data_IF_022140307352
#
_entry.id   IF_022140307352
#
_cell.length_a   1.000
_cell.length_b   1.000
_cell.length_c   1.000
_cell.angle_alpha   90.00
_cell.angle_beta   90.00
_cell.angle_gamma   90.00
#
_symmetry.space_group_name_H-M   'P 1'
#
loop_
_entity.id
_entity.type
_entity.pdbx_description
1 polymer ?
#
# COMPACT_ATOMS: atom_id res chain seq x y z
N UNK A 1 -23.95 6.66 -13.59
CA UNK A 1 -22.58 7.54 -12.86
C UNK A 1 -22.96 8.18 -11.42
N UNK A 2 -22.27 7.96 -10.55
CA UNK A 2 -22.59 8.14 -9.02
C UNK A 2 -21.23 9.10 -8.92
N UNK A 3 -22.28 10.59 -8.34
CA UNK A 3 -21.28 11.68 -8.00
C UNK A 3 -20.40 11.90 -6.44
N UNK A 4 -19.45 11.63 -6.63
CA UNK A 4 -18.39 11.49 -5.16
C UNK A 4 -17.16 12.36 -5.03
N UNK A 5 -17.51 13.81 -6.12
CA UNK A 5 -16.19 15.03 -5.68
C UNK A 5 -16.77 15.84 -5.15
N UNK A 6 -16.53 16.49 -3.69
CA UNK A 6 -15.08 16.85 -3.38
C UNK A 6 -15.04 16.76 -1.53
N UNK A 7 -14.15 16.39 -1.12
CA UNK A 7 -13.44 17.09 0.52
C UNK A 7 -12.96 16.11 1.10
N UNK A 8 -11.53 16.09 0.75
CA UNK A 8 -11.15 15.69 1.75
C UNK A 8 -9.80 14.25 1.10
N UNK A 9 -9.23 14.46 0.51
CA UNK A 9 -7.94 14.06 -0.32
C UNK A 9 -7.11 15.01 -1.74
N UNK A 10 -6.56 16.02 -2.06
CA UNK A 10 -5.86 16.57 -2.87
C UNK A 10 -5.62 15.72 -4.18
N UNK A 11 -5.52 14.62 -4.45
CA UNK A 11 -5.15 14.13 -5.12
C UNK A 11 -5.97 12.55 -5.57
N UNK A 12 -7.01 12.51 -5.31
CA UNK A 12 -8.28 11.51 -5.57
C UNK A 12 -8.01 9.89 -5.71
N UNK A 13 -7.38 9.61 -5.02
CA UNK A 13 -6.53 8.20 -4.97
C UNK A 13 -7.36 7.62 -4.31
N UNK A 14 -7.53 6.56 -4.12
CA UNK A 14 -8.08 5.35 -3.35
C UNK A 14 -7.08 5.35 -2.21
N UNK A 15 -7.66 4.56 -1.10
CA UNK A 15 -6.60 4.31 0.26
C UNK A 15 -5.37 3.32 -0.34
N UNK A 16 -5.91 2.61 -1.21
CA UNK A 16 -4.92 1.66 -1.60
C UNK A 16 -4.04 2.39 -2.35
N UNK A 17 -4.30 3.25 -3.24
CA UNK A 17 -3.11 3.60 -4.09
C UNK A 17 -2.54 4.98 -3.01
N UNK A 18 -2.96 5.54 -2.15
CA UNK A 18 -2.45 6.56 -1.31
C UNK A 18 -1.14 5.46 -0.62
N UNK A 19 -1.76 4.26 0.01
CA UNK A 19 -0.35 3.60 0.43
C UNK A 19 0.43 3.13 -0.54
N UNK A 20 0.28 2.58 -1.45
CA UNK A 20 1.23 2.46 -2.95
C UNK A 20 1.84 3.31 -3.06
N UNK A 21 1.71 4.58 -3.01
CA UNK A 21 2.30 5.65 -3.73
C UNK A 21 3.51 6.12 -2.21
N UNK A 22 2.54 6.19 -0.91
CA UNK A 22 3.99 6.55 0.04
C UNK A 22 4.68 5.23 0.50
N UNK A 23 4.24 4.10 0.21
CA UNK A 23 5.74 2.84 -0.35
C UNK A 23 6.59 2.99 -1.39
N UNK A 24 6.33 3.79 -2.52
CA UNK A 24 6.92 3.66 -3.63
C UNK A 24 8.08 4.95 -3.14
N UNK A 25 7.08 6.19 -2.66
CA UNK A 25 7.89 7.33 -2.63
C UNK A 25 8.98 7.02 -1.19
N UNK A 26 8.72 6.51 -0.27
CA UNK A 26 9.40 6.09 0.55
C UNK A 26 10.66 5.01 0.30
N UNK A 27 10.65 4.59 -0.81
CA UNK A 27 11.79 3.70 -1.70
C UNK A 27 12.55 4.54 -2.29
N UNK A 28 11.74 5.22 -3.20
CA UNK A 28 12.59 6.44 -4.07
C UNK A 28 13.75 6.99 -3.25
N UNK A 29 12.65 7.48 -2.07
CA UNK A 29 13.67 8.68 -1.55
C UNK A 29 14.83 7.66 -0.74
N UNK A 30 14.49 6.54 -0.08
CA UNK A 30 15.87 5.69 0.40
C UNK A 30 17.02 5.71 -0.97
N UNK A 31 16.30 5.22 -1.99
CA UNK A 31 17.20 4.62 -2.99
C UNK A 31 18.26 6.18 -3.42
N UNK A 32 17.90 7.09 -3.91
CA UNK A 32 17.79 8.41 -3.86
C UNK A 32 18.98 8.63 -2.74
N UNK A 33 18.68 8.85 -1.39
CA UNK A 33 19.66 9.11 -0.44
C UNK A 33 20.68 8.23 -0.72
N UNK A 34 20.62 6.82 -1.00
CA UNK A 34 21.70 6.17 -0.91
C UNK A 34 22.78 5.95 -1.90
N UNK A 35 22.12 7.08 -3.06
CA UNK A 35 23.12 7.16 -4.16
C UNK A 35 23.68 8.63 -4.52
N UNK A 36 23.44 9.66 -3.43
CA UNK A 36 23.85 10.80 -3.68
C UNK A 36 23.07 11.64 -4.54
N UNK A 37 21.84 11.50 -3.70
CA UNK A 37 21.00 12.71 -4.79
C UNK A 37 20.10 11.74 -6.23
N UNK A 38 20.67 11.26 -6.40
CA UNK A 38 20.33 11.03 -7.94
C UNK A 38 20.30 9.43 -8.58
N UNK A 39 19.54 8.79 -8.74
CA UNK A 39 19.17 7.59 -9.78
C UNK A 39 19.58 7.64 -11.07
N UNK A 40 20.90 6.48 -11.51
CA UNK A 40 21.31 6.59 -12.95
C UNK A 40 20.67 5.88 -13.56
N UNK A 41 20.64 5.86 -15.15
CA UNK A 41 19.93 4.50 -15.78
C UNK A 41 20.28 3.30 -15.22
N UNK A 42 21.47 3.05 -15.22
CA UNK A 42 22.19 1.69 -14.70
C UNK A 42 21.50 1.39 -13.24
N UNK A 43 21.02 2.35 -12.43
CA UNK A 43 20.25 1.69 -11.29
C UNK A 43 19.11 1.36 -11.17
N UNK A 44 18.48 1.83 -12.52
CA UNK A 44 16.77 1.62 -12.53
C UNK A 44 16.21 0.12 -12.63
N UNK A 45 17.27 -0.94 -13.08
CA UNK A 45 16.75 -2.13 -12.75
C UNK A 45 16.32 -2.50 -11.39
N UNK A 46 17.92 -2.57 -10.37
CA UNK A 46 17.69 -2.59 -9.20
C UNK A 46 16.81 -1.97 -7.92
N UNK A 47 16.14 -0.72 -8.93
CA UNK A 47 15.37 0.22 -7.77
C UNK A 47 13.94 -0.47 -7.94
N UNK A 48 13.72 -0.60 -9.32
CA UNK A 48 12.88 -1.33 -9.95
C UNK A 48 12.29 -2.49 -8.93
N UNK A 49 13.03 -3.63 -8.84
CA UNK A 49 12.74 -4.85 -8.10
C UNK A 49 12.55 -4.32 -6.38
N UNK A 50 13.36 -3.32 -6.08
CA UNK A 50 13.12 -3.16 -4.69
C UNK A 50 11.58 -2.18 -4.67
N UNK A 51 11.30 -1.57 -5.46
CA UNK A 51 9.86 -0.83 -5.62
C UNK A 51 8.82 -1.78 -5.73
N UNK A 52 9.35 -3.13 -6.27
CA UNK A 52 8.32 -3.98 -6.25
C UNK A 52 8.37 -4.77 -4.77
N UNK A 53 9.11 -4.84 -4.66
CA UNK A 53 9.26 -5.40 -2.99
C UNK A 53 8.35 -5.06 -2.40
N UNK A 54 8.75 -3.16 -2.30
CA UNK A 54 7.56 -2.88 -1.55
C UNK A 54 6.40 -2.75 -1.11
N UNK A 55 5.83 -2.56 -2.69
CA UNK A 55 4.57 -2.87 -3.34
C UNK A 55 3.88 -3.52 -2.85
N UNK A 56 4.71 -5.23 -3.15
CA UNK A 56 4.28 -6.37 -2.54
C UNK A 56 3.97 -6.53 -0.94
N UNK A 57 4.79 -6.51 -0.10
CA UNK A 57 4.79 -5.67 1.14
C UNK A 57 3.65 -5.03 1.79
N UNK A 58 3.66 -3.98 1.18
CA UNK A 58 2.33 -2.92 0.90
C UNK A 58 1.07 -3.69 1.12
N UNK A 59 0.49 -4.66 -0.31
CA UNK A 59 -0.45 -5.18 -0.31
C UNK A 59 -0.35 -5.83 0.68
N UNK A 60 0.11 -7.05 0.70
CA UNK A 60 0.05 -7.75 1.93
C UNK A 60 -0.27 -7.73 3.00
N UNK A 61 0.20 -6.89 4.02
CA UNK A 61 0.03 -5.37 5.03
C UNK A 61 -1.30 -5.55 5.29
N UNK A 62 -2.14 -4.78 3.75
CA UNK A 62 -3.39 -4.46 3.76
C UNK A 62 -4.47 -5.51 3.58
N UNK A 63 -4.62 -6.37 3.03
CA UNK A 63 -5.12 -7.57 3.06
C UNK A 63 -5.19 -8.60 4.20
N UNK A 64 -3.94 -8.52 4.99
CA UNK A 64 -4.13 -9.53 6.14
C UNK A 64 -4.93 -7.96 7.69
N UNK A 65 -5.47 -6.83 7.42
CA UNK A 65 -5.85 -5.53 8.01
C UNK A 65 -7.38 -6.07 8.18
N UNK A 66 -7.61 -6.41 6.38
CA UNK A 66 -8.77 -6.43 6.16
C UNK A 66 -9.61 -7.90 7.05
N UNK A 67 -8.62 -9.20 7.09
CA UNK A 67 -9.42 -9.80 8.15
C UNK A 67 -8.92 -10.42 9.57
N UNK A 68 -9.10 -8.96 10.23
CA UNK A 68 -9.53 -8.90 11.61
C UNK A 68 -10.94 -10.05 12.04
N UNK A 69 -10.88 -10.37 13.40
CA UNK A 69 -11.97 -10.86 13.19
C UNK A 69 -13.16 -11.43 13.17
N UNK A 70 -13.57 -11.37 11.94
CA UNK A 70 -14.61 -11.40 11.49
C UNK A 70 -15.74 -12.65 11.40
N UNK A 71 -15.12 -14.02 12.26
CA UNK A 71 -15.42 -15.66 11.45
C UNK A 71 -15.22 -16.09 13.36
N UNK A 72 -15.85 -15.94 14.36
CA UNK A 72 -16.39 -16.51 15.44
C UNK A 72 -17.49 -16.27 16.54
N UNK A 73 -18.43 -15.85 15.89
CA UNK A 73 -20.03 -15.57 16.50
C UNK A 73 -20.98 -16.28 15.51
N UNK A 74 -20.86 -17.12 15.32
CA UNK A 74 -22.02 -18.01 15.26
C UNK A 74 -22.57 -19.21 15.65
N UNK A 75 -23.35 -19.55 16.33
CA UNK A 75 -24.19 -20.55 16.57
C UNK A 75 -23.47 -21.42 17.65
N UNK A 76 -23.76 -21.02 18.96
CA UNK A 76 -24.05 -22.10 20.44
C UNK A 76 -24.96 -21.63 21.05
N UNK A 77 -26.44 -21.26 20.66
CA UNK A 77 -27.16 -21.22 21.78
C UNK A 77 -28.17 -21.80 21.29
N UNK A 78 -28.99 -22.26 21.62
CA UNK A 78 -30.34 -23.28 21.97
C UNK A 78 -29.89 -24.46 21.31
N UNK A 79 -30.10 -25.30 21.49
CA UNK A 79 -31.70 -26.06 22.40
C UNK A 79 -31.37 -27.27 23.31
N UNK A 80 -32.09 -27.44 24.49
CA UNK A 80 -32.11 -28.27 25.29
C UNK A 80 -32.55 -29.47 25.16
#
# INVERSE_FOLDING_TARGET
MSDAYVVGDPDGLSPLLIAVRDAVARELHAQVALRGERIELADVPEVSYQVTVQVERTLSRLTARGQGPSDRSKTVTGDL
#
